data_IF_695444220071
#
_entry.id   IF_695444220071
#
_cell.length_a   1.000
_cell.length_b   1.000
_cell.length_c   1.000
_cell.angle_alpha   90.00
_cell.angle_beta   90.00
_cell.angle_gamma   90.00
#
_symmetry.space_group_name_H-M   'P 1'
#
loop_
_entity.id
_entity.type
_entity.pdbx_description
1 polymer ?
#
# COMPACT_ATOMS: atom_id res chain seq x y z
N UNK A 1 -4.48 -19.79 17.82
CA UNK A 1 -3.15 -19.64 17.87
C UNK A 1 -2.28 -19.88 19.29
N UNK A 2 -3.18 -20.25 20.45
CA UNK A 2 -1.95 -20.58 21.89
C UNK A 2 -0.80 -20.08 21.69
N UNK A 3 -0.16 -18.86 21.40
CA UNK A 3 1.14 -18.25 22.12
C UNK A 3 0.72 -17.80 23.05
N UNK A 4 1.66 -18.11 24.10
CA UNK A 4 1.66 -17.64 25.44
C UNK A 4 1.49 -16.23 25.73
N UNK A 5 2.81 -15.90 24.97
CA UNK A 5 3.12 -14.29 25.01
C UNK A 5 3.31 -13.42 23.28
N UNK A 6 2.06 -12.15 23.57
CA UNK A 6 2.53 -11.54 22.43
C UNK A 6 2.36 -9.98 23.13
N UNK A 7 3.93 -9.48 23.24
CA UNK A 7 3.70 -7.98 23.79
C UNK A 7 4.40 -6.92 23.10
N UNK A 8 3.48 -5.91 22.96
CA UNK A 8 2.97 -5.08 21.82
C UNK A 8 2.67 -4.14 22.56
N UNK A 9 3.38 -2.72 22.61
CA UNK A 9 2.65 -1.35 23.26
C UNK A 9 2.66 -1.08 24.54
N UNK A 10 3.28 -1.87 25.18
CA UNK A 10 3.74 -2.55 26.59
C UNK A 10 4.61 -1.60 27.50
N UNK A 11 4.74 -0.33 26.50
CA UNK A 11 5.48 0.62 27.72
C UNK A 11 5.76 1.89 26.97
N UNK A 12 5.52 2.81 28.02
CA UNK A 12 4.63 4.41 27.81
C UNK A 12 5.29 4.94 26.55
N UNK A 13 4.93 5.12 24.70
CA UNK A 13 5.18 5.89 24.17
C UNK A 13 5.71 7.54 24.03
N UNK A 14 6.58 7.89 23.13
CA UNK A 14 6.37 9.38 23.76
C UNK A 14 5.62 10.12 22.65
N UNK A 15 4.47 10.92 22.73
CA UNK A 15 3.49 10.95 21.97
C UNK A 15 4.88 12.55 20.64
N UNK A 16 4.65 12.51 19.54
CA UNK A 16 5.28 13.42 18.46
C UNK A 16 4.73 14.94 18.56
N UNK A 17 5.66 15.60 18.46
CA UNK A 17 5.34 17.09 18.55
C UNK A 17 5.79 17.85 16.85
N UNK A 18 5.02 17.89 15.97
CA UNK A 18 5.52 19.02 15.00
C UNK A 18 4.87 20.16 14.85
N UNK A 19 4.58 20.88 13.63
CA UNK A 19 4.41 21.92 13.14
C UNK A 19 2.81 21.69 13.55
N UNK A 20 1.74 20.81 13.30
CA UNK A 20 0.15 20.82 13.96
C UNK A 20 0.18 20.42 15.52
N UNK A 21 1.19 20.94 16.25
CA UNK A 21 1.43 20.66 17.54
C UNK A 21 1.43 19.22 18.23
N UNK A 22 0.89 18.87 19.40
CA UNK A 22 0.79 17.07 19.98
C UNK A 22 0.29 16.55 19.75
N UNK A 23 0.64 15.29 19.38
CA UNK A 23 -0.64 14.04 19.03
C UNK A 23 -0.02 13.31 20.15
N UNK A 24 -1.40 13.42 20.69
CA UNK A 24 -1.55 12.33 21.87
C UNK A 24 -2.56 11.81 21.76
N UNK A 25 -2.97 11.59 20.71
CA UNK A 25 -4.39 10.80 20.66
C UNK A 25 -4.41 9.14 21.56
N UNK A 26 -5.12 8.70 22.24
CA UNK A 26 -4.93 7.51 23.29
C UNK A 26 -5.07 6.48 22.23
N UNK A 27 -4.66 5.22 22.47
CA UNK A 27 -4.41 3.77 21.68
C UNK A 27 -6.05 3.60 21.39
N UNK A 28 -7.04 3.30 20.76
CA UNK A 28 -8.24 2.47 20.50
C UNK A 28 -8.26 1.48 19.38
N UNK A 29 -7.32 0.74 19.10
CA UNK A 29 -6.84 -0.46 18.12
C UNK A 29 -6.31 0.29 16.44
N UNK A 30 -5.78 1.38 16.92
CA UNK A 30 -4.88 2.39 15.88
C UNK A 30 -3.76 2.53 16.02
N UNK A 31 -2.67 2.19 15.15
CA UNK A 31 -1.20 2.56 15.20
C UNK A 31 -0.95 3.66 15.66
N UNK A 32 0.37 4.04 16.51
CA UNK A 32 0.64 5.57 17.00
C UNK A 32 1.49 6.02 16.16
N UNK A 33 1.13 7.52 16.06
CA UNK A 33 1.82 8.53 15.83
C UNK A 33 2.95 8.69 16.35
N UNK A 34 4.11 7.76 16.39
CA UNK A 34 5.04 7.71 17.78
C UNK A 34 6.85 8.26 16.84
N UNK A 35 7.48 8.47 17.62
CA UNK A 35 9.20 9.26 17.34
C UNK A 35 9.77 8.02 17.40
N UNK A 36 10.96 7.77 16.66
CA UNK A 36 12.12 6.89 16.78
C UNK A 36 12.90 7.19 17.85
N UNK A 37 13.38 6.08 18.55
CA UNK A 37 14.65 6.44 19.32
C UNK A 37 15.33 4.98 19.40
N UNK A 38 16.09 4.75 20.41
CA UNK A 38 17.00 3.82 20.53
C UNK A 38 16.88 2.99 22.19
N UNK A 39 16.60 1.86 21.85
CA UNK A 39 15.57 1.09 22.58
C UNK A 39 17.07 0.13 23.23
N UNK A 40 17.19 0.20 24.58
CA UNK A 40 18.48 -0.84 24.95
C UNK A 40 17.34 -1.65 26.12
N UNK A 41 17.13 -2.76 26.15
CA UNK A 41 15.96 -4.07 27.05
C UNK A 41 16.74 -4.87 27.66
N UNK A 42 16.83 -5.12 28.88
CA UNK A 42 17.06 -6.59 29.67
C UNK A 42 15.16 -7.39 29.15
N UNK A 43 15.18 -8.29 28.96
CA UNK A 43 14.06 -9.17 29.22
C UNK A 43 14.25 -10.26 30.07
N UNK A 44 13.78 -10.28 31.25
CA UNK A 44 13.86 -11.63 32.12
C UNK A 44 12.54 -12.12 32.22
N UNK A 45 12.80 -13.42 31.30
CA UNK A 45 11.91 -14.62 31.44
C UNK A 45 11.92 -15.86 31.71
N UNK A 46 11.14 -16.77 32.29
CA UNK A 46 11.20 -18.22 32.31
C UNK A 46 12.56 -18.96 31.37
N UNK A 47 13.51 -19.99 31.52
CA UNK A 47 14.12 -19.72 31.00
C UNK A 47 14.39 -20.64 29.89
N UNK A 48 12.87 -21.33 29.33
CA UNK A 48 12.53 -22.51 28.64
C UNK A 48 11.59 -21.64 27.47
N UNK A 49 11.47 -20.61 27.63
CA UNK A 49 10.74 -19.52 26.46
C UNK A 49 11.87 -19.00 25.63
N UNK A 50 11.42 -19.79 24.44
CA UNK A 50 12.13 -19.24 23.14
C UNK A 50 11.05 -17.96 22.99
N UNK A 51 12.42 -16.28 22.64
CA UNK A 51 11.80 -15.36 22.51
C UNK A 51 12.38 -14.72 21.24
N UNK A 52 11.38 -14.17 20.62
CA UNK A 52 11.52 -13.19 18.91
C UNK A 52 10.53 -12.07 19.06
N UNK A 53 11.67 -11.28 18.42
CA UNK A 53 11.23 -10.02 18.72
C UNK A 53 11.77 -8.10 18.10
N UNK A 54 11.72 -7.09 18.35
CA UNK A 54 12.33 -6.15 17.40
C UNK A 54 13.70 -6.31 17.99
N UNK A 55 14.84 -5.64 17.19
CA UNK A 55 16.22 -5.37 17.59
C UNK A 55 17.02 -6.60 18.14
N UNK A 56 18.45 -6.16 17.87
CA UNK A 56 19.92 -7.11 18.10
C UNK A 56 19.81 -7.76 19.26
N UNK A 57 19.88 -9.18 19.24
CA UNK A 57 20.46 -10.03 21.12
C UNK A 57 21.87 -9.39 20.98
N UNK A 58 22.28 -9.28 21.96
CA UNK A 58 23.68 -8.68 22.32
C UNK A 58 24.00 -9.75 23.19
N UNK A 59 25.09 -10.47 22.92
CA UNK A 59 26.00 -11.67 23.52
C UNK A 59 24.56 -12.81 23.80
N UNK A 60 24.94 -13.79 24.88
CA UNK A 60 24.60 -14.89 24.92
C UNK A 60 23.72 -14.65 26.55
N UNK A 61 22.27 -15.04 26.70
CA UNK A 61 21.35 -14.75 27.52
C UNK A 61 21.98 -14.89 28.83
N UNK A 62 21.86 -14.46 29.89
CA UNK A 62 22.42 -14.81 31.52
C UNK A 62 21.23 -15.65 32.12
N UNK A 63 21.74 -16.90 32.39
CA UNK A 63 20.51 -17.72 33.41
C UNK A 63 21.10 -17.41 34.98
N UNK A 64 20.05 -17.50 35.19
CA UNK A 64 19.96 -17.67 36.43
C UNK A 64 18.64 -17.65 37.58
N UNK A 65 18.62 -18.73 38.61
CA UNK A 65 17.38 -18.90 38.97
C UNK A 65 15.84 -19.34 38.33
N UNK A 66 16.30 -20.26 37.47
CA UNK A 66 15.71 -20.99 36.86
C UNK A 66 14.50 -19.92 35.50
N UNK A 67 15.30 -18.40 35.76
CA UNK A 67 15.12 -17.61 34.64
C UNK A 67 16.39 -17.32 33.51
N UNK A 68 16.00 -16.57 32.71
CA UNK A 68 17.08 -15.87 31.47
C UNK A 68 17.00 -14.43 31.34
N UNK A 69 17.83 -13.76 31.55
CA UNK A 69 17.74 -12.51 30.45
C UNK A 69 18.20 -12.28 29.55
N UNK A 70 17.75 -11.82 28.79
CA UNK A 70 18.30 -11.39 27.41
C UNK A 70 18.44 -9.91 27.04
N UNK A 71 19.35 -9.66 26.00
CA UNK A 71 19.26 -8.19 25.93
C UNK A 71 19.77 -8.15 25.00
N UNK A 72 18.74 -7.13 24.47
CA UNK A 72 18.35 -6.17 22.74
C UNK A 72 18.68 -5.27 23.06
N UNK A 73 19.18 -4.70 21.55
CA UNK A 73 19.24 -3.48 21.54
C UNK A 73 18.50 -3.34 19.91
N UNK A 74 17.50 -1.74 19.60
CA UNK A 74 16.94 -1.75 18.78
C UNK A 74 17.22 -0.25 18.38
N UNK A 75 18.24 0.38 17.25
CA UNK A 75 18.56 1.54 16.54
C UNK A 75 17.23 2.14 16.11
N UNK A 76 16.75 3.53 16.14
CA UNK A 76 15.88 3.84 15.07
C UNK A 76 14.69 3.29 15.15
N UNK A 77 13.78 3.23 16.20
CA UNK A 77 12.84 2.14 15.88
C UNK A 77 11.84 2.94 16.98
N UNK A 78 10.19 3.08 16.59
CA UNK A 78 9.15 4.03 17.26
C UNK A 78 8.64 2.94 18.13
N UNK A 79 8.60 1.32 17.99
CA UNK A 79 8.12 0.48 19.10
C UNK A 79 9.77 -0.54 19.20
N UNK A 80 9.28 -1.60 20.57
CA UNK A 80 9.81 -2.98 21.08
C UNK A 80 9.07 -3.49 21.13
N UNK A 81 8.78 -4.63 20.05
CA UNK A 81 7.73 -5.73 19.89
C UNK A 81 8.39 -6.80 20.25
N UNK A 82 7.75 -7.83 21.50
CA UNK A 82 8.14 -9.13 21.07
C UNK A 82 7.18 -10.48 21.76
N UNK A 83 7.60 -11.57 21.34
CA UNK A 83 6.72 -12.57 21.37
C UNK A 83 7.56 -13.42 22.00
N UNK A 84 7.03 -14.53 22.64
CA UNK A 84 7.31 -15.70 23.25
C UNK A 84 6.21 -16.49 23.90
N UNK A 85 7.16 -17.95 23.69
CA UNK A 85 6.21 -19.25 23.27
C UNK A 85 7.90 -20.71 24.49
N UNK A 86 7.47 -21.44 25.03
CA UNK A 86 8.08 -22.28 25.39
C UNK A 86 8.51 -23.24 24.02
N UNK A 87 7.18 -23.48 22.86
CA UNK A 87 7.00 -24.45 22.13
C UNK A 87 7.52 -23.46 20.68
N UNK A 88 7.77 -22.66 20.62
CA UNK A 88 8.38 -21.90 19.35
C UNK A 88 9.59 -22.81 18.70
N UNK A 89 9.44 -22.97 17.88
CA UNK A 89 10.76 -23.14 16.75
C UNK A 89 11.51 -21.79 16.54
N UNK A 90 12.36 -21.80 16.57
CA UNK A 90 13.18 -20.61 15.76
C UNK A 90 14.05 -20.78 14.94
N UNK A 91 13.91 -20.68 13.29
CA UNK A 91 14.47 -20.36 12.12
C UNK A 91 14.76 -19.39 11.69
N UNK A 92 16.19 -19.88 11.10
CA UNK A 92 16.96 -18.53 10.29
C UNK A 92 16.88 -18.28 9.05
N UNK A 93 16.96 -17.42 8.12
CA UNK A 93 17.18 -17.54 6.95
C UNK A 93 17.84 -16.06 6.19
N UNK A 94 19.18 -16.46 6.05
CA UNK A 94 19.93 -15.79 5.58
C UNK A 94 19.65 -14.90 3.69
N UNK A 95 19.51 -13.77 3.87
CA UNK A 95 19.42 -13.37 2.38
C UNK A 95 20.55 -13.04 2.21
N UNK A 96 21.19 -13.15 1.02
CA UNK A 96 22.20 -12.87 0.32
C UNK A 96 22.74 -11.49 0.08
N UNK A 97 23.44 -11.06 0.85
CA UNK A 97 24.30 -9.85 1.19
C UNK A 97 22.89 -8.45 1.36
N UNK A 98 22.34 -9.46 2.52
CA UNK A 98 21.25 -8.52 3.15
C UNK A 98 20.61 -9.27 4.72
N UNK A 99 19.56 -8.91 5.33
CA UNK A 99 18.84 -9.37 6.32
C UNK A 99 19.35 -10.73 6.69
N UNK A 100 19.34 -10.86 8.13
CA UNK A 100 19.18 -12.21 8.45
C UNK A 100 17.36 -12.27 9.18
N UNK A 101 16.77 -13.32 8.49
CA UNK A 101 15.35 -13.49 8.59
C UNK A 101 15.47 -14.41 9.86
N UNK A 102 14.60 -13.92 10.48
CA UNK A 102 14.08 -15.09 11.66
C UNK A 102 12.73 -15.33 11.42
N UNK A 103 12.28 -16.69 11.81
CA UNK A 103 11.17 -17.52 12.07
C UNK A 103 10.71 -18.10 13.23
N UNK A 104 10.09 -17.66 14.13
CA UNK A 104 9.56 -17.98 15.05
C UNK A 104 7.65 -18.50 15.20
N UNK A 105 7.44 -19.87 15.11
CA UNK A 105 6.32 -20.60 15.73
C UNK A 105 6.38 -21.31 16.33
N UNK A 106 4.31 -22.35 16.44
CA UNK A 106 4.95 -23.28 17.43
C UNK A 106 5.12 -24.53 16.99
N UNK A 107 6.15 -25.29 17.53
CA UNK A 107 6.26 -26.79 17.01
C UNK A 107 5.21 -27.94 16.90
N UNK A 108 4.02 -27.55 17.97
CA UNK A 108 3.27 -28.30 17.82
C UNK A 108 2.05 -28.15 17.27
N UNK A 109 2.10 -27.33 15.69
CA UNK A 109 1.26 -27.12 14.52
C UNK A 109 1.15 -28.51 13.58
N UNK A 110 -0.24 -28.43 13.49
CA UNK A 110 -0.19 -29.90 12.35
C UNK A 110 0.49 -29.97 10.78
N UNK A 111 0.74 -30.71 10.69
CA UNK A 111 2.08 -30.69 9.76
C UNK A 111 2.27 -29.69 8.40
N UNK A 112 0.56 -29.76 7.81
CA UNK A 112 0.35 -28.61 6.58
C UNK A 112 0.79 -27.25 7.21
N UNK A 113 0.79 -26.91 8.24
CA UNK A 113 1.20 -25.65 8.70
C UNK A 113 2.56 -25.67 9.03
N UNK A 114 3.10 -26.07 9.77
CA UNK A 114 4.54 -26.07 9.69
C UNK A 114 5.67 -26.26 8.15
N UNK A 115 4.53 -27.14 7.69
CA UNK A 115 5.38 -26.77 5.65
C UNK A 115 5.30 -25.68 5.10
N UNK A 116 4.06 -24.98 5.94
CA UNK A 116 3.93 -23.60 5.08
C UNK A 116 5.21 -22.80 6.04
N UNK A 117 5.17 -23.13 6.83
CA UNK A 117 6.02 -22.09 7.55
C UNK A 117 7.47 -22.17 7.36
N UNK A 118 7.84 -23.37 6.40
CA UNK A 118 9.14 -23.92 5.87
C UNK A 118 8.95 -23.28 4.18
N UNK A 119 7.90 -23.37 4.10
CA UNK A 119 7.95 -22.80 2.21
C UNK A 119 7.88 -20.98 2.56
N UNK A 120 7.45 -20.08 3.96
CA UNK A 120 7.62 -18.90 3.66
C UNK A 120 8.96 -18.54 3.90
N UNK A 121 10.12 -19.32 4.10
CA UNK A 121 11.14 -18.61 4.61
C UNK A 121 11.96 -17.98 3.45
N UNK A 122 11.83 -18.73 2.23
CA UNK A 122 12.54 -18.01 0.98
C UNK A 122 11.52 -17.14 0.52
N UNK A 123 10.92 -17.30 0.32
CA UNK A 123 9.40 -16.57 -0.13
C UNK A 123 9.81 -14.88 0.94
N UNK A 124 9.77 -15.01 1.81
CA UNK A 124 9.97 -14.14 2.87
C UNK A 124 11.14 -12.89 1.98
N UNK A 125 12.15 -13.67 2.16
CA UNK A 125 13.27 -12.91 1.34
C UNK A 125 12.74 -12.48 -0.14
N UNK A 126 12.29 -13.22 -0.79
CA UNK A 126 11.91 -12.58 -2.15
C UNK A 126 11.26 -11.15 -2.06
N UNK A 127 9.98 -11.42 -0.90
CA UNK A 127 9.44 -10.10 -0.29
C UNK A 127 10.15 -8.91 0.09
N UNK A 128 10.88 -9.24 0.76
CA UNK A 128 12.10 -8.58 1.34
C UNK A 128 13.13 -7.36 0.18
N UNK A 129 13.59 -8.51 -0.76
CA UNK A 129 13.88 -8.10 -2.14
C UNK A 129 13.20 -7.05 -2.52
N UNK A 130 12.13 -7.68 -3.14
CA UNK A 130 10.99 -6.51 -3.96
C UNK A 130 10.95 -5.24 -3.56
N UNK A 131 10.43 -4.91 -1.99
CA UNK A 131 10.45 -4.17 -1.14
C UNK A 131 11.60 -2.80 -1.22
N UNK A 132 12.74 -3.29 -0.88
CA UNK A 132 13.95 -2.83 -0.82
C UNK A 132 14.01 -2.27 -2.75
N UNK A 133 14.35 -3.30 -3.53
CA UNK A 133 14.05 -2.72 -4.59
C UNK A 133 13.23 -1.62 -5.12
N UNK A 134 12.15 -2.03 -5.11
CA UNK A 134 10.92 -0.90 -5.44
C UNK A 134 10.45 0.59 -4.61
N UNK A 135 10.61 -0.18 -3.36
CA UNK A 135 10.36 1.33 -2.34
C UNK A 135 12.00 1.98 -1.61
N UNK A 136 12.66 1.52 -1.10
CA UNK A 136 13.73 1.89 -1.01
C UNK A 136 14.85 1.22 0.04
N UNK A 137 16.05 1.15 0.48
CA UNK A 137 16.80 0.23 0.96
C UNK A 137 16.03 -0.29 2.75
N UNK A 138 15.92 -1.30 3.24
CA UNK A 138 15.79 -1.83 4.52
C UNK A 138 17.04 -1.38 5.09
N UNK A 139 16.91 -0.70 6.31
CA UNK A 139 18.31 0.01 7.19
C UNK A 139 18.93 -0.72 8.03
N UNK A 140 18.53 -2.10 8.54
CA UNK A 140 18.32 -2.97 9.46
C UNK A 140 19.24 -4.45 9.19
N UNK A 141 19.55 -5.02 9.84
CA UNK A 141 20.69 -6.39 10.11
C UNK A 141 19.62 -7.91 9.89
N UNK A 142 18.67 -7.62 10.34
CA UNK A 142 17.36 -8.70 10.69
C UNK A 142 16.15 -8.07 10.69
N UNK A 143 15.30 -8.84 10.72
CA UNK A 143 13.91 -9.55 10.30
C UNK A 143 13.04 -10.45 10.93
N UNK A 144 12.23 -10.29 12.10
CA UNK A 144 11.75 -11.44 12.41
C UNK A 144 10.10 -11.67 12.16
N UNK A 145 10.02 -12.47 11.45
CA UNK A 145 8.42 -13.11 11.48
C UNK A 145 8.07 -13.97 12.40
N UNK A 146 6.94 -13.42 13.34
CA UNK A 146 6.94 -14.04 14.51
C UNK A 146 5.03 -14.46 14.10
N UNK A 147 4.99 -16.06 14.75
CA UNK A 147 3.37 -16.13 15.04
C UNK A 147 3.02 -15.99 16.39
N UNK A 148 1.76 -15.20 15.84
CA UNK A 148 1.08 -13.98 17.32
C UNK A 148 -0.52 -14.65 17.77
N UNK A 149 -0.71 -13.80 18.65
CA UNK A 149 -2.02 -14.05 18.60
C UNK A 149 -2.88 -13.85 17.64
N UNK A 150 -3.08 -12.28 17.17
CA UNK A 150 -4.33 -11.98 16.16
C UNK A 150 -3.81 -11.42 14.51
N UNK A 151 -4.59 -11.98 14.07
CA UNK A 151 -4.46 -11.78 12.30
C UNK A 151 -2.96 -11.36 12.14
N UNK A 152 -2.62 -10.24 12.12
CA UNK A 152 -1.36 -9.54 11.49
C UNK A 152 -1.88 -8.42 11.99
N UNK A 153 -0.03 -8.27 12.14
CA UNK A 153 0.71 -6.79 13.11
C UNK A 153 2.08 -6.77 12.62
N UNK A 154 1.97 -5.31 12.32
CA UNK A 154 3.33 -4.66 11.64
C UNK A 154 3.86 -3.95 13.21
N UNK A 155 5.44 -4.27 13.36
CA UNK A 155 5.95 -3.66 14.22
C UNK A 155 7.50 -3.52 13.75
N UNK A 156 8.27 -2.75 14.45
CA UNK A 156 9.64 -2.54 14.20
C UNK A 156 10.76 -3.64 13.90
N UNK A 157 11.36 -4.07 12.92
CA UNK A 157 12.19 -5.08 12.75
C UNK A 157 11.43 -6.47 13.24
N UNK A 158 9.95 -6.69 12.98
CA UNK A 158 9.28 -7.33 13.17
C UNK A 158 8.33 -7.68 13.17
N UNK A 159 7.02 -8.85 12.68
CA UNK A 159 5.43 -8.62 12.59
C UNK A 159 5.03 -10.00 13.23
N UNK A 160 4.07 -10.04 13.85
CA UNK A 160 3.32 -11.00 14.60
C UNK A 160 2.38 -11.49 13.36
N UNK A 161 1.68 -12.76 13.17
CA UNK A 161 1.46 -12.90 12.44
C UNK A 161 0.59 -14.01 12.94
N UNK A 162 -1.07 -14.72 12.71
CA UNK A 162 -1.31 -16.02 12.79
C UNK A 162 -0.59 -16.96 11.91
N UNK A 163 0.00 -18.16 12.29
CA UNK A 163 0.21 -19.30 11.79
C UNK A 163 -0.43 -20.14 11.14
N UNK A 164 -1.91 -20.53 11.27
CA UNK A 164 -2.55 -21.50 11.03
C UNK A 164 -3.69 -21.53 9.59
N UNK A 165 -2.59 -21.46 8.88
CA UNK A 165 -2.98 -20.54 7.18
C UNK A 165 -2.84 -21.37 5.99
N UNK A 166 -3.76 -21.74 5.42
CA UNK A 166 -3.19 -21.81 4.11
C UNK A 166 -2.07 -21.08 3.59
N UNK A 167 -0.97 -21.50 2.90
CA UNK A 167 0.18 -20.92 2.03
C UNK A 167 -0.25 -19.32 1.74
N UNK A 168 -1.34 -19.62 0.90
CA UNK A 168 -1.46 -18.56 -0.08
C UNK A 168 -1.58 -16.99 0.66
N UNK A 169 -2.85 -17.51 2.23
CA UNK A 169 -3.06 -16.48 3.24
C UNK A 169 -2.28 -16.05 4.09
N UNK A 170 -0.84 -17.34 4.44
CA UNK A 170 0.08 -17.22 5.15
C UNK A 170 1.13 -16.13 4.50
N UNK A 171 1.79 -16.38 3.60
CA UNK A 171 2.66 -15.40 2.78
C UNK A 171 2.03 -14.28 2.24
N UNK A 172 0.63 -14.02 1.74
CA UNK A 172 0.09 -12.41 1.80
C UNK A 172 -0.16 -11.97 3.19
N UNK A 173 -0.64 -12.05 4.12
CA UNK A 173 -0.29 -11.59 5.36
C UNK A 173 1.53 -11.41 5.69
N UNK A 174 2.13 -11.88 5.61
CA UNK A 174 3.56 -11.92 5.72
C UNK A 174 4.00 -10.28 5.09
N UNK A 175 3.16 -10.74 3.48
CA UNK A 175 4.05 -9.55 2.51
C UNK A 175 3.29 -8.48 2.79
N UNK A 176 1.98 -8.39 3.55
CA UNK A 176 1.50 -6.94 3.95
C UNK A 176 1.87 -6.36 5.15
N UNK A 177 2.33 -7.22 5.96
CA UNK A 177 2.76 -6.46 7.55
C UNK A 177 4.42 -6.44 7.07
N UNK A 178 5.10 -7.05 6.52
CA UNK A 178 6.72 -6.86 5.88
C UNK A 178 6.45 -5.40 5.62
N UNK A 179 5.72 -4.92 4.48
CA UNK A 179 5.66 -3.54 3.73
C UNK A 179 5.73 -2.83 4.41
N UNK A 180 4.79 -2.64 5.74
CA UNK A 180 4.77 -2.04 6.47
C UNK A 180 5.93 -1.64 7.10
N UNK A 181 7.04 -2.16 7.24
CA UNK A 181 8.09 -1.51 7.28
C UNK A 181 8.65 -0.48 6.57
N UNK A 182 8.30 -0.36 5.33
CA UNK A 182 8.46 0.75 4.49
C UNK A 182 7.84 2.09 4.97
N UNK A 183 6.31 1.67 5.30
CA UNK A 183 5.01 2.90 4.72
C UNK A 183 5.39 3.19 6.49
N UNK A 184 4.83 2.18 7.36
CA UNK A 184 4.64 2.47 8.92
C UNK A 184 5.84 3.09 9.45
N UNK A 185 6.97 1.82 9.56
CA UNK A 185 7.75 2.11 10.46
C UNK A 185 9.03 3.60 9.86
N UNK A 186 9.44 3.46 8.79
CA UNK A 186 10.45 4.22 8.30
C UNK A 186 9.71 5.39 7.94
N UNK A 187 8.80 5.94 7.08
CA UNK A 187 7.87 6.96 6.61
C UNK A 187 7.13 7.17 8.18
N UNK A 188 6.67 6.29 8.54
CA UNK A 188 5.72 6.55 10.00
C UNK A 188 4.64 7.99 9.91
N UNK A 189 3.79 7.98 8.64
CA UNK A 189 2.85 8.78 8.30
C UNK A 189 1.49 8.96 10.00
N UNK A 190 1.42 9.79 10.13
CA UNK A 190 0.25 9.99 11.09
C UNK A 190 -0.87 9.22 11.33
N UNK A 191 -0.76 7.74 11.08
CA UNK A 191 -2.00 6.57 10.87
C UNK A 191 -3.44 7.54 11.22
N UNK A 192 -3.52 8.32 12.49
CA UNK A 192 -4.64 8.75 12.87
C UNK A 192 -5.51 9.85 12.63
N UNK A 193 -4.31 10.13 11.24
CA UNK A 193 -5.00 11.44 10.35
C UNK A 193 -5.14 10.61 8.75
N UNK A 194 -4.06 9.80 8.27
CA UNK A 194 -3.98 9.21 7.49
C UNK A 194 -3.69 7.99 7.34
N UNK A 195 -4.79 7.05 7.65
CA UNK A 195 -4.15 5.68 7.46
C UNK A 195 -3.95 4.89 6.59
N UNK A 196 -4.66 5.59 5.38
CA UNK A 196 -4.73 5.49 3.79
C UNK A 196 -3.74 5.09 3.52
N UNK A 197 -2.46 6.18 3.80
CA UNK A 197 -0.82 6.35 3.62
C UNK A 197 -0.02 5.17 3.59
N UNK A 198 -0.38 4.35 5.64
CA UNK A 198 0.18 3.53 5.93
C UNK A 198 -0.59 2.18 5.06
N UNK A 199 -1.73 2.05 5.25
CA UNK A 199 -2.30 1.00 5.13
C UNK A 199 -2.92 0.29 3.44
N UNK A 200 -3.00 1.81 2.67
CA UNK A 200 -3.40 1.82 1.20
C UNK A 200 -2.03 1.13 0.53
N UNK A 201 -0.73 2.45 0.75
CA UNK A 201 0.62 2.11 0.07
C UNK A 201 1.21 0.61 0.37
N UNK A 202 0.75 -0.13 1.75
CA UNK A 202 1.23 -1.05 1.85
C UNK A 202 0.35 -2.23 1.07
N UNK A 203 -0.52 -1.90 1.16
CA UNK A 203 -1.43 -3.05 0.80
C UNK A 203 -1.07 -2.64 -1.21
N UNK A 204 -0.79 -1.65 -1.59
CA UNK A 204 -0.44 -1.21 -3.35
C UNK A 204 0.49 -2.01 -3.50
N UNK A 205 1.84 -2.59 -2.09
CA UNK A 205 3.54 -2.59 -2.72
C UNK A 205 3.13 -4.24 -2.42
N UNK A 206 2.19 -4.78 -1.57
CA UNK A 206 2.56 -6.09 -1.16
C UNK A 206 1.69 -6.74 -2.11
N UNK A 207 0.30 -6.28 -2.96
CA UNK A 207 -0.29 -6.67 -4.15
C UNK A 207 0.46 -6.80 -5.24
N UNK A 208 1.32 -6.10 -5.49
CA UNK A 208 2.69 -6.28 -6.71
C UNK A 208 3.47 -7.60 -6.20
N UNK A 209 4.34 -7.10 -5.23
CA UNK A 209 4.93 -8.18 -4.94
C UNK A 209 4.82 -10.04 -4.82
N UNK A 210 3.34 -9.85 -4.27
CA UNK A 210 2.64 -11.07 -4.82
C UNK A 210 2.43 -11.39 -6.18
N UNK A 211 2.17 -10.45 -6.43
CA UNK A 211 2.09 -11.00 -8.05
C UNK A 211 3.60 -11.41 -8.76
N UNK A 212 4.45 -10.97 -8.69
CA UNK A 212 5.95 -11.22 -8.98
C UNK A 212 5.95 -12.65 -8.34
N UNK A 213 5.89 -13.09 -7.68
CA UNK A 213 5.96 -14.21 -7.42
C UNK A 213 5.16 -15.56 -7.25
N UNK A 214 4.14 -15.18 -8.38
CA UNK A 214 2.69 -16.01 -9.25
C UNK A 214 3.69 -16.72 -9.95
N UNK A 215 3.49 -17.81 -10.33
CA UNK A 215 3.90 -18.62 -11.80
C UNK A 215 2.91 -17.60 -12.99
N UNK A 216 1.40 -17.82 -12.83
CA UNK A 216 0.81 -16.78 -13.58
C UNK A 216 0.48 -15.38 -12.96
N UNK A 217 1.36 -14.52 -13.27
CA UNK A 217 0.97 -13.00 -13.47
C UNK A 217 -0.66 -12.95 -13.94
N UNK A 218 -1.00 -11.98 -12.62
CA UNK A 218 -2.50 -10.96 -12.63
C UNK A 218 -2.11 -9.91 -13.72
N UNK A 219 -2.69 -9.50 -14.52
CA UNK A 219 -2.93 -8.67 -15.48
C UNK A 219 -2.92 -6.80 -14.49
N UNK A 220 -4.44 -7.15 -13.50
CA UNK A 220 -4.07 -6.05 -12.89
C UNK A 220 -3.77 -6.71 -11.11
N UNK A 221 -3.23 -6.78 -10.59
CA UNK A 221 -3.15 -7.60 -9.29
C UNK A 221 -3.91 -6.52 -8.12
N UNK A 222 -4.58 -5.58 -8.36
CA UNK A 222 -4.55 -4.59 -7.66
C UNK A 222 -6.90 -4.83 -7.88
N UNK A 223 -6.79 -5.58 -8.88
CA UNK A 223 -8.58 -5.43 -8.86
C UNK A 223 -9.23 -5.60 -7.60
N UNK A 224 -8.73 -6.49 -6.85
CA UNK A 224 -9.63 -6.42 -5.73
C UNK A 224 -9.58 -5.15 -4.99
N UNK A 225 -8.72 -3.96 -4.79
CA UNK A 225 -8.59 -3.20 -4.04
C UNK A 225 -9.28 -1.87 -4.83
N UNK A 226 -9.73 -1.86 -6.69
CA UNK A 226 -10.48 -1.43 -7.00
C UNK A 226 -12.25 -1.76 -7.45
N UNK A 227 -12.20 -2.83 -6.88
CA UNK A 227 -13.58 -3.48 -6.39
C UNK A 227 -13.59 -2.84 -5.03
N UNK A 228 -13.50 -2.95 -4.00
CA UNK A 228 -13.15 -2.52 -2.56
C UNK A 228 -13.50 -0.96 -2.75
N UNK A 229 -12.75 -0.07 -3.46
CA UNK A 229 -13.06 1.02 -3.57
C UNK A 229 -14.71 1.31 -4.45
N UNK A 230 -14.86 0.90 -5.42
CA UNK A 230 -15.83 1.10 -6.22
C UNK A 230 -16.86 0.79 -5.30
N UNK A 231 -17.03 -0.19 -4.85
CA UNK A 231 -17.91 -0.44 -3.58
C UNK A 231 -18.67 0.55 -2.58
N UNK A 232 -17.19 0.85 -1.77
CA UNK A 232 -17.46 2.31 -1.17
C UNK A 232 -18.03 3.35 -1.79
N UNK A 233 -17.54 3.64 -3.32
CA UNK A 233 -18.09 4.96 -3.78
C UNK A 233 -19.50 5.11 -4.12
N UNK A 234 -20.16 3.99 -4.26
CA UNK A 234 -21.37 3.34 -4.74
C UNK A 234 -22.45 3.46 -3.43
N UNK A 235 -21.24 3.27 -2.30
CA UNK A 235 -22.35 2.65 -1.30
C UNK A 235 -22.99 3.96 -0.55
N UNK A 236 -23.01 5.03 -0.97
CA UNK A 236 -23.32 6.33 0.24
C UNK A 236 -23.14 6.54 1.60
N UNK A 237 -22.32 6.11 2.12
CA UNK A 237 -21.63 5.93 3.37
C UNK A 237 -20.53 6.38 3.38
N UNK A 238 -19.42 6.92 1.96
CA UNK A 238 -18.46 6.65 1.64
C UNK A 238 -18.47 8.21 2.83
N UNK A 239 -16.28 8.45 3.10
CA UNK A 239 -16.32 9.59 3.67
C UNK A 239 -14.46 10.19 3.20
N UNK A 240 -14.38 11.55 3.19
CA UNK A 240 -13.09 11.81 2.53
C UNK A 240 -11.96 11.06 3.33
N UNK A 241 -10.57 10.61 2.61
CA UNK A 241 -9.40 10.43 3.43
C UNK A 241 -8.98 11.65 4.18
N UNK A 242 -9.44 12.82 4.57
CA UNK A 242 -9.03 13.51 5.82
C UNK A 242 -10.04 13.47 7.01
N UNK A 243 -10.47 12.19 6.99
CA UNK A 243 -12.05 11.70 8.05
C UNK A 243 -10.57 11.15 8.92
N UNK A 244 -10.44 11.72 10.59
CA UNK A 244 -9.46 11.14 11.49
C UNK A 244 -9.54 9.40 11.60
N UNK A 245 -9.28 8.96 11.44
CA UNK A 245 -9.59 7.26 11.83
C UNK A 245 -10.19 6.85 12.68
N UNK A 246 -10.37 7.55 14.02
CA UNK A 246 -11.52 7.21 14.91
C UNK A 246 -13.29 7.60 14.46
N UNK A 247 -13.10 8.58 13.84
CA UNK A 247 -14.73 9.19 13.72
C UNK A 247 -14.92 8.93 12.35
N UNK A 248 -14.94 7.75 11.52
CA UNK A 248 -15.28 6.64 10.34
C UNK A 248 -17.04 6.86 11.45
N UNK A 249 -17.74 6.67 10.36
CA UNK A 249 -19.59 6.59 11.00
C UNK A 249 -19.58 4.78 10.77
N UNK A 250 -18.84 4.14 10.19
CA UNK A 250 -18.93 2.50 9.81
C UNK A 250 -17.43 2.23 9.89
N UNK A 251 -17.06 1.05 10.35
CA UNK A 251 -15.70 0.22 10.17
C UNK A 251 -15.49 -0.16 9.08
N UNK A 252 -16.35 -0.54 7.93
CA UNK A 252 -16.38 -1.02 6.91
C UNK A 252 -16.09 0.06 5.61
N UNK A 253 -16.85 1.32 6.05
CA UNK A 253 -16.16 2.70 5.54
C UNK A 253 -14.57 3.10 5.51
N UNK A 254 -14.00 3.01 6.88
CA UNK A 254 -12.61 2.98 7.19
C UNK A 254 -11.74 1.88 6.75
N UNK A 255 -12.16 0.68 6.91
CA UNK A 255 -11.44 -0.59 6.10
C UNK A 255 -11.66 -0.29 4.22
N UNK A 256 -12.50 -0.16 3.91
CA UNK A 256 -12.14 0.63 2.39
C UNK A 256 -11.58 1.91 1.96
N UNK A 257 -12.02 3.02 2.84
CA UNK A 257 -10.51 3.85 2.86
C UNK A 257 -9.07 3.59 3.07
N UNK A 258 -9.01 3.16 3.70
CA UNK A 258 -7.75 2.82 4.38
C UNK A 258 -6.84 2.05 3.51
N UNK A 259 -7.02 0.40 3.31
CA UNK A 259 -6.61 -0.59 2.04
C UNK A 259 -7.33 0.06 1.01
N UNK A 260 -8.46 -0.16 0.13
CA UNK A 260 -8.74 0.10 -0.91
C UNK A 260 -8.58 1.06 -1.82
N UNK A 261 -9.17 2.43 -1.23
CA UNK A 261 -8.61 3.44 -1.94
C UNK A 261 -7.93 4.18 -1.50
N UNK A 262 -6.99 4.06 -0.59
CA UNK A 262 -5.51 4.11 -0.34
C UNK A 262 -4.75 3.21 -1.33
N UNK A 263 -5.17 1.72 -1.72
CA UNK A 263 -4.38 1.48 -2.88
C UNK A 263 -4.59 1.83 -3.77
N UNK A 264 -5.58 2.32 -4.33
CA UNK A 264 -5.91 2.58 -5.84
C UNK A 264 -5.55 4.30 -5.71
N UNK A 265 -5.14 4.91 -4.64
CA UNK A 265 -4.40 6.62 -5.03
C UNK A 265 -3.45 6.22 -5.17
N UNK A 266 -2.52 5.52 -5.21
CA UNK A 266 -1.01 4.90 -5.76
C UNK A 266 -1.21 4.64 -7.19
N UNK A 267 -2.25 3.50 -7.31
CA UNK A 267 -2.00 3.20 -8.39
C UNK A 267 -2.94 4.06 -9.61
N UNK A 268 -3.63 4.73 -9.44
CA UNK A 268 -4.56 5.69 -10.46
C UNK A 268 -3.54 7.15 -10.69
N UNK A 269 -2.66 7.51 -9.47
CA UNK A 269 -1.85 8.40 -9.82
C UNK A 269 -0.83 7.82 -10.77
N UNK A 270 -0.33 6.40 -10.81
CA UNK A 270 0.17 6.00 -12.10
C UNK A 270 -0.15 5.92 -13.23
N UNK A 271 -2.01 5.87 -13.47
CA UNK A 271 -2.30 6.14 -14.75
C UNK A 271 -2.28 7.83 -15.32
N UNK A 272 -2.27 8.41 -14.22
CA UNK A 272 -2.37 10.38 -14.80
C UNK A 272 -0.81 10.56 -14.87
N UNK A 273 0.35 9.73 -14.36
CA UNK A 273 1.66 10.33 -14.13
C UNK A 273 2.67 9.65 -15.58
N UNK A 274 2.17 7.96 -15.35
CA UNK A 274 2.57 7.13 -16.61
C UNK A 274 3.39 6.09 -15.20
N UNK A 275 3.32 4.41 -15.94
CA UNK A 275 4.23 3.94 -14.57
C UNK A 275 5.55 4.32 -14.00
N UNK A 276 6.41 4.46 -14.92
CA UNK A 276 7.69 4.82 -14.80
C UNK A 276 8.17 5.74 -13.80
N UNK A 277 7.15 6.71 -13.75
CA UNK A 277 7.28 7.94 -13.28
C UNK A 277 7.01 7.82 -11.48
N UNK A 278 5.62 6.95 -12.12
CA UNK A 278 5.38 6.64 -11.05
C UNK A 278 6.14 5.79 -10.04
N UNK A 279 7.31 4.94 -10.38
CA UNK A 279 8.38 3.94 -9.69
C UNK A 279 9.48 5.05 -9.37
N UNK A 280 9.50 5.97 -10.10
CA UNK A 280 10.31 7.29 -9.52
C UNK A 280 10.02 7.75 -8.51
N UNK A 281 8.72 8.31 -8.79
CA UNK A 281 7.99 8.71 -7.22
C UNK A 281 8.13 8.47 -6.23
N UNK A 282 7.79 6.79 -5.94
CA UNK A 282 7.59 6.07 -4.68
C UNK A 282 9.27 6.07 -4.54
N UNK A 283 10.76 5.55 -5.06
CA UNK A 283 11.47 5.45 -4.41
C UNK A 283 11.94 7.16 -4.05
N UNK A 284 11.62 8.31 -4.55
CA UNK A 284 12.20 9.23 -4.29
C UNK A 284 11.23 9.95 -3.08
N UNK A 285 10.19 9.71 -3.29
CA UNK A 285 9.56 9.77 -1.51
C UNK A 285 10.20 9.10 -0.12
N UNK A 286 10.31 7.56 -0.72
CA UNK A 286 10.83 7.15 0.38
C UNK A 286 11.94 8.05 0.90
N UNK A 287 13.13 8.23 -0.27
CA UNK A 287 14.62 8.28 -0.15
C UNK A 287 14.65 9.90 0.84
N UNK A 288 13.64 10.78 0.30
CA UNK A 288 13.81 12.11 0.81
C UNK A 288 12.89 12.32 2.61
N UNK A 289 11.93 11.38 2.36
CA UNK A 289 10.91 11.32 3.80
C UNK A 289 10.82 9.89 4.91
N UNK A 290 11.73 9.41 4.81
CA UNK A 290 12.76 7.83 5.42
C UNK A 290 13.10 8.68 6.82
N UNK A 291 12.48 8.63 7.65
CA UNK A 291 12.37 9.03 8.86
C UNK A 291 11.90 10.19 9.60
N UNK A 292 11.04 11.08 8.27
CA UNK A 292 10.43 12.38 8.53
C UNK A 292 9.04 12.57 8.51
N UNK A 293 8.32 11.59 9.12
CA UNK A 293 6.50 11.52 9.21
C UNK A 293 6.31 12.50 7.95
N UNK A 294 5.83 11.89 6.82
CA UNK A 294 5.44 12.82 5.73
C UNK A 294 4.24 12.83 5.76
N UNK A 295 3.53 13.90 5.26
CA UNK A 295 2.27 14.17 4.99
C UNK A 295 1.70 13.83 3.74
N UNK A 296 0.28 13.96 3.25
CA UNK A 296 -0.48 13.50 1.99
C UNK A 296 0.01 14.38 0.65
N UNK A 297 0.41 15.84 1.19
CA UNK A 297 0.80 16.83 -0.52
C UNK A 297 2.75 16.32 -0.66
N UNK A 298 3.45 15.18 1.00
CA UNK A 298 4.52 15.51 0.17
C UNK A 298 4.59 14.29 -1.20
N UNK A 299 3.63 13.60 -1.23
CA UNK A 299 3.45 11.95 -1.82
C UNK A 299 3.33 13.19 -3.66
N UNK A 300 2.54 14.11 -2.95
CA UNK A 300 1.70 14.97 -4.54
C UNK A 300 3.37 15.60 -5.06
N UNK A 301 3.84 16.47 -4.29
CA UNK A 301 5.36 17.47 -4.48
C UNK A 301 5.89 16.63 -4.91
N UNK A 302 6.37 15.27 -4.92
CA UNK A 302 7.49 14.37 -5.50
C UNK A 302 6.80 14.40 -6.54
N UNK A 303 5.84 13.54 -7.29
CA UNK A 303 5.02 13.59 -7.99
C UNK A 303 5.60 14.41 -9.13
N UNK A 304 5.08 15.92 -8.49
CA UNK A 304 5.04 17.05 -9.64
C UNK A 304 6.61 17.43 -9.64
N UNK A 305 7.59 17.17 -8.96
CA UNK A 305 8.51 17.09 -9.28
C UNK A 305 9.69 16.33 -10.08
N UNK A 306 8.88 15.03 -10.44
CA UNK A 306 9.69 14.12 -10.93
C UNK A 306 8.99 14.26 -12.62
N UNK A 307 7.90 14.96 -12.77
CA UNK A 307 7.05 15.02 -13.68
C UNK A 307 7.04 16.31 -14.56
N UNK A 308 7.22 17.68 -13.65
CA UNK A 308 7.31 18.80 -14.01
C UNK A 308 5.12 18.84 -14.27
N UNK A 309 4.82 18.09 -13.68
CA UNK A 309 2.65 18.34 -13.83
C UNK A 309 2.81 19.03 -12.56
N UNK A 310 1.06 20.16 -12.77
CA UNK A 310 0.68 19.95 -11.87
C UNK A 310 -0.78 19.26 -11.37
N UNK A 311 0.00 18.66 -10.23
CA UNK A 311 -0.94 17.44 -9.42
C UNK A 311 -1.60 17.83 -8.27
N UNK A 312 -1.67 18.70 -7.54
CA UNK A 312 -2.49 19.15 -5.92
C UNK A 312 -4.04 18.70 -6.27
N UNK A 313 -4.82 18.75 -7.54
CA UNK A 313 -5.94 18.25 -7.91
C UNK A 313 -6.45 17.10 -7.64
N UNK A 314 -5.12 16.67 -7.55
CA UNK A 314 -5.68 14.83 -7.69
C UNK A 314 -5.85 14.44 -5.79
N UNK A 315 -4.97 15.39 -5.31
CA UNK A 315 -4.88 14.85 -4.12
C UNK A 315 -6.30 15.58 -3.67
N UNK A 316 -6.77 16.72 -3.92
CA UNK A 316 -8.12 17.47 -3.39
C UNK A 316 -9.03 16.18 -3.86
N UNK A 317 -9.10 16.05 -5.07
CA UNK A 317 -10.41 15.14 -5.63
C UNK A 317 -10.92 14.02 -4.76
N UNK A 318 -9.32 13.26 -5.56
CA UNK A 318 -9.98 11.67 -4.82
C UNK A 318 -9.74 12.00 -3.22
N UNK A 319 -8.85 12.24 -2.33
CA UNK A 319 -7.97 12.11 -1.16
C UNK A 319 -8.90 13.03 -0.11
N UNK A 320 -9.33 14.77 -0.60
CA UNK A 320 -10.08 15.35 0.02
C UNK A 320 -11.76 15.60 -0.12
N UNK A 321 -12.32 14.98 -0.62
CA UNK A 321 -13.43 14.98 -1.36
C UNK A 321 -14.35 13.32 -1.74
N UNK A 322 -14.79 13.08 -1.89
CA UNK A 322 -15.83 12.14 -2.41
C UNK A 322 -16.13 12.24 -3.27
N UNK A 323 -15.71 12.85 -4.53
CA UNK A 323 -15.81 12.66 -6.16
C UNK A 323 -15.16 11.82 -6.48
N UNK A 324 -16.34 11.64 -7.79
CA UNK A 324 -15.76 10.13 -8.60
C UNK A 324 -15.53 10.10 -9.68
N UNK A 325 -14.79 9.41 -10.49
CA UNK A 325 -14.44 9.31 -11.67
C UNK A 325 -15.73 8.94 -12.14
N UNK A 326 -16.64 9.07 -13.13
CA UNK A 326 -17.26 8.21 -14.02
C UNK A 326 -17.20 9.15 -16.07
N UNK A 327 -17.12 8.73 -16.69
CA UNK A 327 -16.93 9.09 -18.30
C UNK A 327 -17.87 8.46 -19.11
N UNK A 328 -18.24 8.67 -19.92
CA UNK A 328 -19.16 8.33 -21.37
C UNK A 328 -19.14 8.17 -22.12
N UNK A 329 -18.86 7.36 -23.27
CA UNK A 329 -19.38 7.57 -24.55
C UNK A 329 -20.34 8.49 -25.20
N UNK A 330 -20.49 9.16 -24.94
CA UNK A 330 -21.90 10.14 -25.46
C UNK A 330 -22.90 10.45 -26.33
N UNK A 331 -21.62 10.20 -27.70
CA UNK A 331 -22.08 10.15 -29.19
C UNK A 331 -20.87 9.56 -30.21
N UNK A 332 -21.22 8.86 -31.13
CA UNK A 332 -20.13 8.53 -32.36
C UNK A 332 -21.08 8.79 -33.58
N UNK A 333 -20.53 9.60 -34.10
CA UNK A 333 -21.37 10.04 -35.52
C UNK A 333 -20.52 10.04 -36.65
N UNK A 334 -20.66 8.88 -37.60
CA UNK A 334 -19.66 8.52 -38.57
C UNK A 334 -17.77 9.01 -37.99
N UNK A 335 -17.42 10.23 -37.86
CA UNK A 335 -15.72 10.28 -37.70
C UNK A 335 -15.79 10.93 -36.52
N UNK A 336 -16.87 11.66 -35.41
CA UNK A 336 -17.31 12.23 -35.17
C UNK A 336 -17.25 11.86 -33.16
N UNK A 337 -16.34 11.69 -32.70
CA UNK A 337 -16.50 11.29 -31.14
C UNK A 337 -16.96 12.77 -29.99
N UNK A 338 -17.85 12.14 -29.01
CA UNK A 338 -18.37 13.05 -27.96
C UNK A 338 -18.27 12.09 -26.87
N UNK A 339 -17.34 12.72 -25.95
CA UNK A 339 -17.43 12.08 -24.76
C UNK A 339 -17.80 12.99 -23.89
N UNK A 340 -18.37 12.80 -22.38
CA UNK A 340 -18.97 13.27 -21.53
C UNK A 340 -18.27 12.99 -20.39
N UNK A 341 -17.97 14.08 -19.08
CA UNK A 341 -17.65 13.66 -17.72
C UNK A 341 -19.02 13.93 -17.15
N UNK A 342 -19.48 12.50 -16.29
CA UNK A 342 -20.81 12.59 -15.67
C UNK A 342 -19.91 12.58 -13.83
N UNK A 343 -18.78 12.42 -13.54
CA UNK A 343 -18.57 12.05 -12.49
C UNK A 343 -17.55 13.87 -12.14
N UNK A 344 -17.67 14.41 -10.83
CA UNK A 344 -16.98 15.67 -10.36
C UNK A 344 -15.66 15.37 -10.52
N UNK A 345 -15.20 14.71 -10.47
CA UNK A 345 -13.60 14.23 -10.72
C UNK A 345 -12.77 14.50 -11.96
N UNK A 346 -12.18 15.58 -12.85
CA UNK A 346 -11.80 15.28 -13.77
C UNK A 346 -10.52 14.39 -13.72
N UNK A 347 -9.88 14.17 -15.47
CA UNK A 347 -9.40 12.65 -15.59
C UNK A 347 -8.27 13.25 -16.73
N UNK A 348 -7.14 13.10 -17.25
CA UNK A 348 -6.64 12.74 -18.52
C UNK A 348 -7.53 11.05 -18.50
N UNK A 349 -7.68 11.19 -20.39
CA UNK A 349 -8.45 9.94 -20.74
C UNK A 349 -7.28 9.28 -21.84
N UNK A 350 -7.44 7.77 -21.51
CA UNK A 350 -6.65 6.78 -22.53
C UNK A 350 -8.01 6.58 -23.30
N UNK A 351 -7.84 6.38 -24.59
CA UNK A 351 -9.23 5.77 -25.26
C UNK A 351 -8.51 5.04 -26.39
N UNK A 352 -9.34 4.01 -26.55
CA UNK A 352 -9.01 3.24 -28.07
C UNK A 352 -10.74 3.22 -29.12
N UNK A 353 -9.59 3.56 -30.15
CA UNK A 353 -11.02 3.31 -31.46
C UNK A 353 -10.93 2.69 -32.28
N UNK A 354 -11.24 1.98 -32.43
CA UNK A 354 -11.67 0.48 -33.60
C UNK A 354 -12.15 1.49 -34.99
N UNK A 355 -11.97 1.00 -36.29
CA UNK A 355 -12.72 1.59 -37.50
C UNK A 355 -13.44 0.77 -38.39
N UNK A 356 -14.31 0.68 -39.04
CA UNK A 356 -15.26 0.05 -39.65
C UNK A 356 -13.88 -0.51 -40.73
N UNK A 357 -12.70 -0.38 -40.84
CA UNK A 357 -12.08 -1.53 -41.29
C UNK A 357 -10.94 -2.06 -41.17
N UNK A 358 -11.49 -2.11 -39.82
CA UNK A 358 -10.74 -3.44 -38.69
C UNK A 358 -9.74 -2.79 -38.55
N UNK A 359 -8.83 -1.41 -38.77
CA UNK A 359 -7.77 -0.69 -37.98
C UNK A 359 -8.15 -0.18 -36.57
N UNK A 360 -7.50 -0.37 -35.38
CA UNK A 360 -6.97 0.82 -34.46
C UNK A 360 -6.37 1.89 -34.17
N UNK A 361 -6.51 2.69 -33.27
CA UNK A 361 -5.62 3.90 -33.00
C UNK A 361 -5.75 4.17 -31.30
N UNK A 362 -4.97 4.49 -30.71
CA UNK A 362 -5.04 4.68 -29.51
C UNK A 362 -4.67 6.37 -29.19
N UNK A 363 -5.75 6.96 -28.08
CA UNK A 363 -5.89 8.40 -28.20
C UNK A 363 -5.35 8.38 -27.00
N UNK A 364 -4.78 9.77 -26.54
CA UNK A 364 -4.89 10.43 -25.09
C UNK A 364 -5.08 11.66 -25.00
N UNK A 365 -6.05 12.16 -24.19
CA UNK A 365 -6.73 13.25 -23.64
C UNK A 365 -5.83 14.08 -22.83
N UNK A 366 -4.97 15.29 -22.67
CA UNK A 366 -4.36 15.46 -22.10
C UNK A 366 -5.69 16.12 -21.03
N UNK A 367 -5.14 16.20 -19.38
CA UNK A 367 -6.66 17.53 -18.91
C UNK A 367 -5.43 18.33 -18.13
N UNK A 368 -6.09 19.71 -19.09
CA UNK A 368 -5.92 21.28 -19.36
C UNK A 368 -4.92 21.40 -17.70
N UNK A 369 -5.32 21.38 -16.42
CA UNK A 369 -4.80 21.47 -15.46
C UNK A 369 -4.11 21.01 -15.00
N UNK A 370 -3.72 20.00 -15.62
CA UNK A 370 -1.93 19.28 -15.39
C UNK A 370 -0.86 19.88 -15.91
N UNK A 371 -0.92 21.01 -16.88
CA UNK A 371 0.21 21.90 -17.54
C UNK A 371 0.85 21.11 -18.24
N UNK A 372 0.76 19.49 -18.69
CA UNK A 372 1.44 18.81 -19.25
C UNK A 372 0.93 17.24 -19.70
N UNK A 373 1.86 16.54 -20.16
CA UNK A 373 1.39 15.01 -20.66
C UNK A 373 2.24 13.93 -20.13
N UNK A 374 1.46 12.79 -19.85
CA UNK A 374 2.44 11.48 -19.55
C UNK A 374 2.92 11.14 -20.33
N UNK A 375 4.30 10.55 -20.40
CA UNK A 375 4.79 9.90 -21.67
C UNK A 375 3.76 8.54 -22.25
N UNK A 376 3.59 8.66 -23.30
CA UNK A 376 2.75 7.98 -24.40
C UNK A 376 3.06 7.57 -25.64
N UNK A 377 2.91 6.66 -26.18
CA UNK A 377 3.25 6.21 -27.64
C UNK A 377 1.44 6.44 -28.00
N UNK A 378 0.12 6.72 -27.76
CA UNK A 378 -1.22 7.20 -27.93
C UNK A 378 -1.12 8.81 -29.05
N UNK A 379 -1.48 8.66 -29.60
CA UNK A 379 -1.31 10.15 -30.61
C UNK A 379 -2.31 10.55 -29.79
N UNK A 380 -1.52 11.86 -28.96
CA UNK A 380 -1.74 13.25 -28.43
C UNK A 380 -2.65 13.92 -29.21
N UNK A 381 -3.76 14.31 -28.08
CA UNK A 381 -5.03 15.02 -28.67
C UNK A 381 -4.98 16.59 -27.90
N UNK A 382 -6.00 17.61 -28.23
CA UNK A 382 -6.13 18.39 -27.29
C UNK A 382 -6.72 18.60 -26.08
N UNK A 383 -5.72 19.05 -25.37
CA UNK A 383 -6.30 19.04 -23.69
C UNK A 383 -8.03 19.20 -23.60
N UNK A 384 -8.44 18.51 -22.13
CA UNK A 384 -9.60 18.51 -22.01
C UNK A 384 -9.68 19.30 -20.77
N UNK A 385 -10.52 20.81 -20.99
CA UNK A 385 -10.44 21.64 -20.13
C UNK A 385 -11.72 21.02 -19.19
N UNK A 386 -10.84 21.06 -17.44
CA UNK A 386 -12.12 20.55 -16.62
C UNK A 386 -13.04 21.00 -16.07
N UNK A 387 -13.67 22.06 -16.93
CA UNK A 387 -14.89 22.59 -16.33
C UNK A 387 -15.89 22.61 -17.58
N UNK A 388 -15.09 21.89 -18.63
CA UNK A 388 -16.26 21.09 -19.86
C UNK A 388 -16.74 19.83 -19.38
N UNK A 389 -18.09 19.79 -19.43
CA UNK A 389 -18.71 18.26 -19.16
C UNK A 389 -18.81 17.88 -20.40
N UNK A 390 -18.46 17.84 -21.50
CA UNK A 390 -17.70 17.56 -22.97
C UNK A 390 -17.00 17.91 -23.32
N UNK A 391 -16.50 16.65 -24.33
CA UNK A 391 -15.09 16.66 -25.40
C UNK A 391 -15.58 16.39 -26.63
N UNK A 392 -15.44 17.01 -27.62
CA UNK A 392 -15.67 16.57 -28.88
C UNK A 392 -14.17 16.25 -30.12
N UNK A 393 -14.11 15.93 -30.53
CA UNK A 393 -12.81 15.24 -31.76
C UNK A 393 -12.71 14.78 -33.03
N UNK A 394 -12.41 14.62 -33.88
CA UNK A 394 -12.77 13.99 -34.97
C UNK A 394 -10.94 13.07 -35.08
N UNK A 395 -12.15 11.31 -36.18
CA UNK A 395 -11.08 10.94 -36.14
C UNK A 395 -10.79 10.64 -38.04
N UNK A 396 -9.80 10.02 -38.48
CA UNK A 396 -9.13 9.93 -39.91
C UNK A 396 -10.59 9.33 -40.41
N UNK A 397 -11.07 8.16 -39.99
CA UNK A 397 -11.66 6.91 -40.67
C UNK A 397 -13.26 6.86 -39.59
N UNK A 398 -14.44 6.20 -40.30
CA UNK A 398 -15.37 5.94 -39.71
C UNK A 398 -15.32 5.10 -38.37
N UNK A 399 -15.81 5.51 -37.16
CA UNK A 399 -15.47 4.81 -36.18
C UNK A 399 -16.53 3.33 -35.89
N UNK A 400 -16.13 2.28 -35.69
CA UNK A 400 -16.79 1.13 -35.36
C UNK A 400 -17.17 0.94 -33.89
N UNK A 401 -15.97 1.11 -33.11
CA UNK A 401 -16.29 1.22 -31.79
C UNK A 401 -15.42 2.46 -30.90
N UNK A 402 -15.74 2.64 -29.68
CA UNK A 402 -14.67 3.62 -28.65
C UNK A 402 -14.48 2.88 -27.34
N UNK A 403 -13.53 2.63 -27.11
CA UNK A 403 -13.13 2.13 -25.22
C UNK A 403 -12.43 3.03 -24.73
N UNK A 404 -13.26 3.88 -23.82
CA UNK A 404 -12.19 5.17 -22.51
C UNK A 404 -11.86 3.91 -21.48
N UNK A 405 -10.18 4.30 -21.40
CA UNK A 405 -9.63 3.69 -19.85
C UNK A 405 -9.86 1.79 -20.73
N UNK A 406 -9.02 1.61 -21.76
CA UNK A 406 -8.70 0.19 -22.50
C UNK A 406 -7.69 -0.73 -21.25
N UNK A 407 -7.21 0.01 -20.28
CA UNK A 407 -6.44 -0.80 -19.54
C UNK A 407 -7.05 -0.92 -18.28
N UNK A 408 -8.49 -0.20 -17.94
CA UNK A 408 -9.00 -0.64 -16.42
C UNK A 408 -8.19 -0.40 -15.43
N UNK A 409 -7.31 0.57 -15.31
CA UNK A 409 -6.48 1.37 -14.34
C UNK A 409 -7.39 2.43 -13.68
N UNK A 410 -8.47 3.50 -14.65
CA UNK A 410 -9.04 4.29 -14.06
C UNK A 410 -10.20 3.98 -12.94
N UNK A 411 -10.41 4.24 -12.24
CA UNK A 411 -11.43 3.73 -11.00
C UNK A 411 -12.38 4.65 -11.10
N UNK A 412 -12.79 4.55 -12.44
CA UNK A 412 -14.03 4.38 -13.04
C UNK A 412 -15.23 4.07 -12.41
N UNK A 413 -16.47 4.43 -11.76
CA UNK A 413 -17.18 3.84 -10.55
C UNK A 413 -18.30 3.26 -11.72
N UNK A 414 -18.11 3.63 -12.96
CA UNK A 414 -19.53 3.38 -13.53
C UNK A 414 -18.44 2.90 -15.00
N UNK A 415 -18.32 1.57 -15.25
CA UNK A 415 -17.28 1.35 -16.45
C UNK A 415 -18.71 0.86 -17.61
N UNK A 416 -19.78 0.52 -17.49
CA UNK A 416 -20.90 -0.12 -18.23
C UNK A 416 -20.96 1.19 -19.68
N UNK A 417 -20.63 2.31 -19.16
CA UNK A 417 -20.65 3.65 -20.50
C UNK A 417 -19.32 4.35 -20.93
N UNK A 418 -18.33 3.41 -20.71
CA UNK A 418 -17.02 3.15 -21.44
C UNK A 418 -16.78 2.84 -22.65
N UNK A 419 -17.99 1.90 -23.08
CA UNK A 419 -17.67 1.39 -24.25
C UNK A 419 -18.83 1.88 -25.07
N UNK A 420 -18.74 1.94 -26.56
CA UNK A 420 -19.64 1.92 -27.28
C UNK A 420 -19.26 1.19 -29.07
N UNK A 421 -19.96 0.36 -28.91
CA UNK A 421 -20.03 -0.45 -30.44
C UNK A 421 -21.13 0.38 -31.60
N UNK A 422 -20.83 0.83 -32.71
CA UNK A 422 -21.65 1.43 -34.02
C UNK A 422 -22.66 -0.05 -34.29
N UNK A 423 -23.70 -0.07 -34.16
CA UNK A 423 -24.67 -1.35 -34.90
C UNK A 423 -24.40 -1.52 -36.34
#
# INVERSE_FOLDING_TARGET
>A
EGVALSMTQWYPKLAEYDDEGWHADPYIAREFHGVWGDFDVKLTIDKDYVVGGTGYQQGEPKVADNKKTIHFKAPRVHDFTWAADPDFVHDTFQIENGPLLHFYYKKDLEQQYLDNWKKLQPDTAKLMAYFSENVGTYPYEQYSVIQGGDGGMEYAMCTLITGQRSYGSLLGVTAHELAHTWFQFLLATNEAKHEWMDEGFTSYISALAMNELREEKRENPLAGSYRGYIGLANSGVEQPLTTHADRYVYNQAYGAAAYSKGAVFIAQLGYVIGEENLKKTIKKYFDDFAFKHPKPMDVIRTAERITDLELDWYLMDFGQTTNTIDYGIKTVDGKSITLERIGLMPMPIDLSVTYTDGTSEDFYIPLQMMRGEKPTDATIIKDWAWAMPTYTFDVTKTVKSVTIDPSKLMADVKDDNNSFTVE
#
